data_IF_516575316394
#
_entry.id   IF_516575316394
#
_cell.length_a   1.000
_cell.length_b   1.000
_cell.length_c   1.000
_cell.angle_alpha   90.00
_cell.angle_beta   90.00
_cell.angle_gamma   90.00
#
_symmetry.space_group_name_H-M   'P 1'
#
loop_
_entity.id
_entity.type
_entity.pdbx_description
1 polymer ?
#
# COMPACT_ATOMS: atom_id res chain seq x y z
N UNK A 1 -2.61 -1.39 26.37
CA UNK A 1 -4.03 -1.38 25.51
C UNK A 1 -3.34 0.06 24.31
N UNK A 2 -3.25 -0.90 22.66
CA UNK A 2 -3.21 -0.31 21.65
C UNK A 2 -4.10 -0.68 20.72
N UNK A 3 -5.17 -1.10 21.10
CA UNK A 3 -6.36 -1.36 19.95
C UNK A 3 -6.43 -0.90 18.68
N UNK A 4 -6.39 0.47 18.89
CA UNK A 4 -7.03 1.52 17.19
C UNK A 4 -6.02 1.92 16.54
N UNK A 5 -4.28 1.50 16.53
CA UNK A 5 -3.89 2.24 15.64
C UNK A 5 -3.56 1.08 14.31
N UNK A 6 -3.42 1.47 13.35
CA UNK A 6 -3.22 0.75 12.28
C UNK A 6 -1.77 -0.11 11.81
N UNK A 7 -1.73 -0.35 13.25
CA UNK A 7 -0.21 -0.83 13.48
C UNK A 7 -0.07 -2.40 14.22
N UNK A 8 -1.49 -2.64 14.39
CA UNK A 8 -1.91 -3.43 14.92
C UNK A 8 -1.75 -5.33 14.93
N UNK A 9 -1.32 -5.48 13.83
CA UNK A 9 -1.40 -6.46 12.70
C UNK A 9 0.82 -6.92 12.55
N UNK A 10 1.00 -5.78 12.97
CA UNK A 10 2.86 -5.95 12.29
C UNK A 10 2.99 -6.14 11.40
N UNK A 11 2.21 -6.03 10.07
CA UNK A 11 2.54 -5.01 9.08
C UNK A 11 2.30 -3.53 8.59
N UNK A 12 3.78 -3.57 9.33
CA UNK A 12 4.94 -1.91 9.34
C UNK A 12 4.78 -1.45 7.73
N UNK A 13 4.48 -0.08 8.67
CA UNK A 13 5.44 1.20 8.10
C UNK A 13 6.76 0.65 7.38
N UNK A 14 6.92 -0.10 6.57
CA UNK A 14 8.36 -0.84 5.71
C UNK A 14 8.28 0.32 4.72
N UNK A 15 8.99 1.45 4.41
CA UNK A 15 9.24 2.19 3.21
C UNK A 15 9.37 3.31 4.23
N UNK A 16 7.75 3.97 4.61
CA UNK A 16 7.28 5.23 4.54
C UNK A 16 8.15 5.51 6.17
N UNK A 17 8.21 4.49 7.01
CA UNK A 17 9.25 4.95 8.17
C UNK A 17 10.61 4.87 7.56
N UNK A 18 11.43 4.54 6.81
CA UNK A 18 12.46 4.70 6.29
C UNK A 18 12.48 6.07 5.31
N UNK A 19 11.83 7.18 5.12
CA UNK A 19 11.54 7.59 4.30
C UNK A 19 11.73 7.14 2.72
N UNK A 20 11.35 5.88 2.89
CA UNK A 20 11.76 5.64 1.08
C UNK A 20 10.51 6.41 0.49
N UNK A 21 10.74 6.82 -0.80
CA UNK A 21 9.87 6.99 -1.96
C UNK A 21 9.12 5.92 -2.64
N UNK A 22 7.74 5.80 -2.61
CA UNK A 22 7.05 4.73 -3.12
C UNK A 22 7.34 4.93 -4.28
N UNK A 23 7.42 4.02 -5.43
CA UNK A 23 7.96 3.21 -6.43
C UNK A 23 6.26 3.56 -7.26
N UNK A 24 5.48 2.15 -7.13
CA UNK A 24 4.35 1.99 -7.74
C UNK A 24 3.64 0.71 -6.67
N UNK A 25 2.99 0.85 -7.21
CA UNK A 25 1.32 0.28 -6.45
C UNK A 25 1.68 -1.31 -8.01
N UNK A 26 1.70 -2.73 -7.54
CA UNK A 26 1.56 -3.90 -8.08
C UNK A 26 0.42 -4.70 -7.97
N UNK A 27 -0.29 -4.46 -6.87
CA UNK A 27 -1.88 -5.06 -6.84
C UNK A 27 -2.37 -4.80 -5.33
N UNK A 28 -3.57 -5.37 -4.89
CA UNK A 28 -4.24 -5.29 -4.02
C UNK A 28 -4.92 -6.32 -3.76
N UNK A 29 -5.27 -6.85 -2.22
CA UNK A 29 -5.90 -8.13 -1.69
C UNK A 29 -6.47 -7.64 -0.40
N UNK A 30 -7.68 -8.27 -0.33
CA UNK A 30 -8.44 -8.03 0.82
C UNK A 30 -7.99 -9.28 1.71
N UNK A 31 -7.59 -8.91 3.30
CA UNK A 31 -7.25 -9.39 4.37
C UNK A 31 -8.23 -10.23 4.94
N UNK A 32 -8.09 -11.53 5.51
CA UNK A 32 -9.74 -12.44 5.81
C UNK A 32 -10.27 -11.54 7.35
N UNK A 33 -9.50 -10.18 7.49
CA UNK A 33 -10.27 -9.58 8.67
C UNK A 33 -11.13 -8.24 7.85
N UNK A 34 -11.27 -8.43 6.77
CA UNK A 34 -11.93 -7.41 5.89
C UNK A 34 -10.95 -5.79 5.28
N UNK A 35 -8.92 -6.00 6.11
CA UNK A 35 -8.46 -4.99 5.77
C UNK A 35 -7.97 -5.07 4.36
N UNK A 36 -8.08 -3.85 3.53
CA UNK A 36 -7.32 -4.23 2.13
C UNK A 36 -6.26 -3.68 2.03
N UNK A 37 -5.17 -4.36 1.94
CA UNK A 37 -3.13 -4.21 1.72
C UNK A 37 -3.17 -4.39 -0.24
N UNK A 38 -2.41 -3.30 -0.11
CA UNK A 38 -1.40 -3.17 -1.18
C UNK A 38 -0.24 -3.67 -0.94
N UNK A 39 -0.04 -4.25 -2.37
CA UNK A 39 1.86 -4.65 -2.97
C UNK A 39 2.71 -3.95 -3.42
N UNK A 40 3.40 -2.75 -2.80
CA UNK A 40 4.23 -1.92 -3.49
C UNK A 40 5.71 -2.16 -3.47
N UNK A 41 6.32 -1.22 -4.06
CA UNK A 41 7.55 -1.46 -4.31
C UNK A 41 8.17 -0.28 -3.83
N UNK A 42 9.37 -0.46 -3.73
CA UNK A 42 10.51 1.05 -3.29
C UNK A 42 11.40 1.47 -3.94
N UNK A 43 11.50 2.65 -4.23
CA UNK A 43 12.69 3.24 -4.95
C UNK A 43 14.02 3.28 -4.29
N UNK A 44 15.21 2.81 -4.23
CA UNK A 44 16.11 2.31 -4.14
C UNK A 44 16.14 1.20 -2.71
N UNK A 45 14.94 -0.02 -2.54
CA UNK A 45 14.97 -1.01 -1.90
C UNK A 45 15.12 -2.30 -2.14
N UNK A 46 15.72 -2.08 -3.09
CA UNK A 46 16.42 -3.57 -3.73
C UNK A 46 15.87 -4.45 -4.42
N UNK A 47 14.27 -4.09 -4.87
CA UNK A 47 13.20 -4.36 -6.04
C UNK A 47 12.87 -4.75 -4.79
N UNK A 48 12.33 -5.05 -3.44
CA UNK A 48 11.96 -5.31 -2.86
C UNK A 48 10.64 -5.40 -2.84
N UNK A 49 9.37 -6.01 -2.20
CA UNK A 49 7.98 -6.25 -2.93
C UNK A 49 7.57 -6.45 -1.06
N UNK A 50 6.39 -5.30 -0.59
CA UNK A 50 6.01 -5.20 0.83
C UNK A 50 4.45 -4.74 0.48
N UNK A 51 3.67 -5.20 1.77
CA UNK A 51 2.90 -5.46 1.94
C UNK A 51 2.30 -4.15 2.96
N UNK A 52 1.71 -3.03 1.97
CA UNK A 52 1.11 -2.41 3.62
C UNK A 52 -0.08 -2.04 3.34
N UNK A 53 -0.93 -1.43 4.37
CA UNK A 53 -2.62 -0.90 4.49
C UNK A 53 -3.02 0.04 3.85
N UNK A 54 -3.92 0.15 3.35
CA UNK A 54 -4.75 1.65 2.50
C UNK A 54 -4.70 2.52 3.08
N UNK A 55 -5.16 2.47 4.56
CA UNK A 55 -4.62 4.00 5.42
C UNK A 55 -3.71 4.92 5.13
N UNK A 56 -2.51 4.22 5.28
CA UNK A 56 -1.64 4.12 4.63
C UNK A 56 -1.00 5.21 3.38
N UNK A 57 -1.22 4.77 2.27
CA UNK A 57 -1.37 5.16 0.98
C UNK A 57 -2.59 6.40 0.76
N UNK A 58 -3.54 6.21 1.52
CA UNK A 58 -4.49 7.31 1.43
C UNK A 58 -3.72 8.80 2.02
N UNK A 59 -2.81 8.42 3.08
CA UNK A 59 -2.73 9.41 3.78
C UNK A 59 -0.90 9.87 3.06
N UNK A 60 0.06 9.11 2.61
CA UNK A 60 1.25 9.62 2.26
C UNK A 60 1.53 9.45 0.71
N UNK A 61 0.31 8.91 -0.30
CA UNK A 61 0.51 8.71 -1.82
C UNK A 61 -1.23 8.93 -2.22
N UNK A 62 -2.15 9.92 -2.25
CA UNK A 62 -2.98 9.71 -2.58
C UNK A 62 -3.16 9.53 -4.13
N UNK A 63 -2.45 10.77 -5.09
CA UNK A 63 -2.22 10.67 -5.87
C UNK A 63 -2.16 8.98 -6.75
N UNK A 64 -0.58 8.62 -6.56
CA UNK A 64 -0.86 7.11 -6.76
C UNK A 64 -1.28 6.66 -6.45
N UNK A 65 -2.43 6.19 -5.32
CA UNK A 65 -3.77 5.02 -5.41
C UNK A 65 -4.70 5.42 -6.53
N UNK A 66 -4.55 6.83 -6.43
CA UNK A 66 -6.08 7.24 -7.41
C UNK A 66 -5.71 6.84 -9.34
N UNK A 67 -4.64 7.03 -9.37
CA UNK A 67 -3.57 6.15 -10.35
C UNK A 67 -4.30 5.23 -10.74
N UNK A 68 -3.31 3.72 -9.74
CA UNK A 68 -3.44 3.21 -9.14
C UNK A 68 -4.82 2.07 -10.14
N UNK A 69 -6.32 2.97 -9.28
CA UNK A 69 -7.31 2.40 -9.72
C UNK A 69 -8.25 3.03 -10.86
N UNK A 70 -7.33 4.30 -11.34
CA UNK A 70 -8.08 4.68 -12.57
C UNK A 70 -7.35 3.44 -13.79
N UNK A 71 -6.09 3.44 -13.82
CA UNK A 71 -5.80 2.09 -14.25
C UNK A 71 -6.35 1.01 -14.56
N UNK A 72 -6.62 0.17 -13.47
CA UNK A 72 -7.60 -0.99 -12.88
C UNK A 72 -8.64 -1.23 -13.41
N UNK A 73 -9.17 -0.28 -13.24
CA UNK A 73 -10.94 0.14 -14.14
C UNK A 73 -10.52 0.24 -15.91
N UNK A 74 -9.82 0.38 -15.98
CA UNK A 74 -9.43 0.85 -17.48
C UNK A 74 -8.91 -1.05 -17.95
N UNK A 75 -8.46 -1.46 -17.70
CA UNK A 75 -7.83 -2.83 -17.71
C UNK A 75 -8.83 -4.06 -17.48
N UNK A 76 -10.13 -3.72 -16.56
CA UNK A 76 -11.00 -4.44 -16.72
C UNK A 76 -12.48 -4.28 -17.51
N UNK A 77 -12.33 -3.20 -18.53
CA UNK A 77 -12.95 -3.02 -19.30
C UNK A 77 -12.49 -2.66 -20.77
N UNK A 78 -11.53 -3.59 -20.99
CA UNK A 78 -10.25 -3.76 -22.16
C UNK A 78 -10.47 -5.43 -22.56
#
# INVERSE_FOLDING_TARGET
>A
MYSNTPFGHGLTFNGFAKNLKLETILDCRVHSNGTLLFLVKWRNDGNRVRQIESSLLRTYSPQMLMDFYEKKMVDYHS
#
